data_IF_935780144582
#
_entry.id   IF_935780144582
#
_cell.length_a   1.000
_cell.length_b   1.000
_cell.length_c   1.000
_cell.angle_alpha   90.00
_cell.angle_beta   90.00
_cell.angle_gamma   90.00
#
_symmetry.space_group_name_H-M   'P 1'
#
loop_
_entity.id
_entity.type
_entity.pdbx_description
1 polymer ?
#
# COMPACT_ATOMS: atom_id res chain seq x y z
N UNK A 1 9.89 7.12 1.63
CA UNK A 1 9.08 6.04 2.07
C UNK A 1 8.68 6.19 3.54
N UNK A 2 9.32 7.32 4.35
CA UNK A 2 8.53 7.59 5.89
C UNK A 2 7.47 8.39 5.72
N UNK A 3 7.42 9.14 4.94
CA UNK A 3 6.17 9.84 4.17
C UNK A 3 5.00 9.27 3.65
N UNK A 4 5.18 7.80 3.06
CA UNK A 4 4.44 6.66 2.87
C UNK A 4 3.35 5.97 3.80
N UNK A 5 4.79 5.79 4.82
CA UNK A 5 4.26 5.01 6.03
C UNK A 5 3.63 5.98 6.97
N UNK A 6 3.71 7.30 6.94
CA UNK A 6 3.26 7.91 8.17
C UNK A 6 1.65 8.29 7.30
N UNK A 7 1.26 8.67 5.93
CA UNK A 7 0.13 8.74 5.28
C UNK A 7 -0.74 7.42 4.58
N UNK A 8 -0.11 6.30 4.86
CA UNK A 8 -0.88 4.66 5.31
C UNK A 8 -1.79 4.78 6.72
N UNK A 9 -0.65 5.41 7.73
CA UNK A 9 -1.24 5.06 8.72
C UNK A 9 -2.00 5.95 9.47
N UNK A 10 -1.83 7.38 8.84
CA UNK A 10 -3.22 8.30 8.77
C UNK A 10 -4.71 7.86 7.87
N UNK A 11 -4.19 7.20 6.81
CA UNK A 11 -4.95 6.45 5.59
C UNK A 11 -6.02 5.83 7.10
N UNK A 12 -5.13 4.51 7.98
CA UNK A 12 -5.72 3.84 8.35
C UNK A 12 -6.58 3.93 9.32
N UNK A 13 -6.65 5.24 10.14
CA UNK A 13 -7.11 6.14 10.90
C UNK A 13 -8.26 6.62 10.65
N UNK A 14 -8.30 7.06 9.53
CA UNK A 14 -9.22 7.63 8.37
C UNK A 14 -10.26 6.49 8.13
N UNK A 15 -9.85 4.86 7.81
CA UNK A 15 -10.86 4.14 7.51
C UNK A 15 -11.36 3.53 8.82
N UNK A 16 -10.89 3.68 9.93
CA UNK A 16 -11.77 3.52 11.30
C UNK A 16 -12.66 4.58 12.04
N UNK A 17 -12.79 6.26 11.36
CA UNK A 17 -13.57 6.85 11.90
C UNK A 17 -14.28 6.79 10.26
N UNK A 18 -14.25 6.37 9.61
CA UNK A 18 -15.66 6.39 8.20
C UNK A 18 -16.80 6.11 8.94
N UNK A 19 -17.94 6.48 8.54
CA UNK A 19 -19.28 5.92 8.82
C UNK A 19 -20.23 5.90 7.54
N UNK A 20 -19.68 5.94 6.66
CA UNK A 20 -20.19 5.54 5.52
C UNK A 20 -19.49 4.38 4.65
N UNK A 21 -20.49 3.51 3.77
CA UNK A 21 -19.43 2.35 3.22
C UNK A 21 -18.70 3.23 1.56
N UNK A 22 -18.79 4.20 1.34
CA UNK A 22 -18.67 5.13 0.41
C UNK A 22 -17.43 5.14 0.73
N UNK A 23 -17.10 6.24 1.91
CA UNK A 23 -15.58 6.97 2.36
C UNK A 23 -14.73 5.50 2.91
N UNK A 24 -15.45 4.16 3.06
CA UNK A 24 -14.38 3.42 3.52
C UNK A 24 -14.29 2.60 2.36
N UNK A 25 -14.80 2.65 1.18
CA UNK A 25 -14.14 2.14 -0.44
C UNK A 25 -13.45 2.97 -0.98
N UNK A 26 -13.48 4.07 -0.67
CA UNK A 26 -12.40 5.66 -1.12
C UNK A 26 -11.29 5.27 -0.53
N UNK A 27 -11.25 5.20 1.03
CA UNK A 27 -10.07 5.19 1.79
C UNK A 27 -9.37 4.17 1.36
N UNK A 28 -10.15 2.69 1.52
CA UNK A 28 -9.59 1.32 1.11
C UNK A 28 -8.36 1.33 -0.23
N UNK A 29 -9.06 1.96 -1.24
CA UNK A 29 -8.21 2.24 -2.64
C UNK A 29 -7.45 2.85 -2.44
N UNK A 30 -6.95 4.28 -1.74
CA UNK A 30 -6.41 5.00 -1.21
C UNK A 30 -5.07 4.29 -0.26
N UNK A 31 -5.39 3.27 0.21
CA UNK A 31 -4.64 2.13 1.31
C UNK A 31 -3.74 1.21 -0.01
N UNK A 32 -4.57 0.39 -0.71
CA UNK A 32 -4.53 -0.15 -1.46
C UNK A 32 -3.19 0.47 -2.50
N UNK A 33 -3.63 1.93 -3.17
CA UNK A 33 -2.75 2.63 -3.73
C UNK A 33 -1.63 2.83 -2.95
N UNK A 34 -0.82 3.33 -2.39
CA UNK A 34 -0.05 3.58 -1.21
C UNK A 34 1.08 2.29 -0.19
N UNK A 35 -0.05 1.32 -0.42
CA UNK A 35 0.86 -0.25 -0.38
C UNK A 35 1.46 -0.55 -1.74
N UNK A 36 1.35 -0.13 -2.52
CA UNK A 36 1.84 -0.46 -3.73
C UNK A 36 3.10 0.22 -4.13
N UNK A 37 2.69 1.51 -3.89
CA UNK A 37 3.79 2.67 -3.39
C UNK A 37 5.17 2.33 -2.82
N UNK A 38 4.54 1.70 -1.36
CA UNK A 38 5.97 1.36 -0.46
C UNK A 38 6.37 -0.18 -1.35
N UNK A 39 5.87 -1.28 -1.88
CA UNK A 39 6.42 -2.28 -2.75
C UNK A 39 7.50 -1.50 -3.05
N UNK A 40 7.00 -1.05 -4.38
CA UNK A 40 7.73 -0.60 -5.40
C UNK A 40 9.48 0.04 -4.81
N UNK A 41 8.95 0.83 -3.88
CA UNK A 41 9.88 1.29 -2.93
C UNK A 41 11.07 0.70 -2.26
N UNK A 42 10.67 -0.71 -1.97
CA UNK A 42 10.84 -1.68 -1.15
C UNK A 42 12.18 -2.49 -1.95
N UNK A 43 11.37 -3.10 -3.27
CA UNK A 43 11.79 -3.69 -4.59
C UNK A 43 13.52 -2.85 -4.79
N UNK A 44 13.31 -1.47 -5.37
CA UNK A 44 14.26 -0.80 -5.57
C UNK A 44 15.20 -0.59 -4.18
N UNK A 45 14.74 -0.68 -2.76
CA UNK A 45 16.04 -0.60 -1.74
C UNK A 45 16.48 -2.44 -1.63
N UNK A 46 16.60 -3.13 -2.11
CA UNK A 46 16.49 -4.55 -1.97
C UNK A 46 16.80 -4.75 -3.50
N UNK A 47 17.08 -3.70 -5.27
CA UNK A 47 17.15 -4.46 -5.87
C UNK A 47 17.02 -5.04 -6.39
N UNK A 48 15.48 -5.68 -6.54
CA UNK A 48 14.80 -6.74 -7.21
C UNK A 48 14.71 -6.24 -8.81
N UNK A 49 14.55 -7.39 -9.18
CA UNK A 49 14.82 -7.75 -10.68
C UNK A 49 13.10 -7.90 -10.85
N UNK A 50 12.85 -7.46 -12.33
CA UNK A 50 11.26 -7.91 -12.28
C UNK A 50 10.97 -9.34 -12.22
N UNK A 51 11.66 -10.15 -12.43
CA UNK A 51 11.40 -11.78 -12.54
C UNK A 51 11.43 -11.77 -11.03
N UNK A 52 11.75 -11.32 -9.96
CA UNK A 52 12.14 -11.36 -8.52
C UNK A 52 10.49 -10.92 -7.83
N UNK A 53 10.06 -9.68 -8.47
CA UNK A 53 9.32 -8.93 -8.12
C UNK A 53 7.83 -10.19 -8.62
N UNK A 54 7.89 -10.63 -9.94
CA UNK A 54 6.96 -11.18 -9.98
C UNK A 54 6.67 -12.60 -9.02
N UNK A 55 7.79 -13.24 -8.72
CA UNK A 55 7.80 -14.13 -7.64
C UNK A 55 7.31 -13.73 -6.21
N UNK A 56 7.64 -12.53 -5.88
CA UNK A 56 7.19 -12.23 -4.60
C UNK A 56 5.41 -12.03 -4.56
N UNK A 57 5.46 -11.39 -5.57
CA UNK A 57 3.52 -10.94 -6.18
C UNK A 57 2.60 -12.13 -6.07
N UNK A 58 3.62 -13.45 -7.22
CA UNK A 58 2.57 -15.01 -7.57
C UNK A 58 2.75 -15.46 -5.90
N UNK A 59 3.60 -15.22 -5.00
CA UNK A 59 3.75 -16.00 -3.61
C UNK A 59 2.70 -15.32 -2.62
N UNK A 60 2.09 -13.68 -2.94
CA UNK A 60 1.48 -13.13 -2.30
C UNK A 60 0.00 -13.06 -2.83
N UNK A 61 -0.58 -14.00 -3.56
CA UNK A 61 -1.74 -14.22 -4.33
C UNK A 61 -2.50 -15.45 -3.62
#
# INVERSE_FOLDING_TARGET
MVSLVDRMLALHKQLQEARTPHDETALQRQIEVTDRQIDGLVYELYGLTEDEKKIVEDSTK
#
